data_IF_310224384903
#
_entry.id   IF_310224384903
#
_cell.length_a   1.000
_cell.length_b   1.000
_cell.length_c   1.000
_cell.angle_alpha   90.00
_cell.angle_beta   90.00
_cell.angle_gamma   90.00
#
_symmetry.space_group_name_H-M   'P 1'
#
loop_
_entity.id
_entity.type
_entity.pdbx_description
1 polymer ?
#
# COMPACT_ATOMS: atom_id res chain seq x y z
N UNK A 1 49.91 -24.96 -78.53
CA UNK A 1 48.56 -24.56 -78.31
C UNK A 1 47.96 -24.50 -79.76
N UNK A 2 46.59 -24.46 -79.09
CA UNK A 2 45.46 -23.40 -80.71
C UNK A 2 43.95 -23.90 -79.86
N UNK A 3 43.85 -22.72 -79.19
CA UNK A 3 42.17 -22.68 -79.08
C UNK A 3 41.18 -23.94 -78.94
N UNK A 4 40.08 -23.81 -78.66
CA UNK A 4 38.73 -22.67 -79.30
C UNK A 4 37.57 -22.03 -77.41
N UNK A 5 37.12 -21.52 -77.54
CA UNK A 5 36.70 -20.12 -78.41
C UNK A 5 35.75 -19.39 -77.31
N UNK A 6 35.56 -18.03 -77.47
CA UNK A 6 34.59 -17.17 -76.51
C UNK A 6 32.88 -17.20 -77.02
N UNK A 7 31.96 -16.90 -76.12
CA UNK A 7 30.98 -16.51 -76.53
C UNK A 7 30.34 -15.33 -75.38
N UNK A 8 30.40 -14.16 -76.49
CA UNK A 8 30.16 -13.07 -76.25
C UNK A 8 29.97 -12.32 -75.29
N UNK A 9 30.54 -10.82 -75.63
CA UNK A 9 30.96 -9.28 -75.43
C UNK A 9 30.26 -8.32 -74.23
N UNK A 10 30.53 -7.87 -73.00
CA UNK A 10 30.08 -6.70 -72.84
C UNK A 10 29.65 -5.30 -73.77
N UNK A 11 28.57 -4.83 -73.49
CA UNK A 11 28.28 -3.75 -74.31
C UNK A 11 28.11 -2.47 -72.97
N UNK A 12 28.60 -1.46 -73.10
CA UNK A 12 28.86 -0.16 -72.42
C UNK A 12 27.47 0.29 -72.71
N UNK A 13 26.70 0.76 -71.08
CA UNK A 13 26.13 1.30 -71.00
C UNK A 13 25.91 3.20 -70.88
N UNK A 14 25.96 3.45 -71.83
CA UNK A 14 25.66 4.95 -71.80
C UNK A 14 24.27 5.32 -71.10
N UNK A 15 24.57 6.11 -70.29
CA UNK A 15 23.61 7.53 -69.86
C UNK A 15 22.22 7.61 -70.33
N UNK A 16 20.91 7.02 -70.29
CA UNK A 16 19.83 7.35 -70.65
C UNK A 16 18.90 7.35 -69.22
N UNK A 17 18.71 8.94 -69.09
CA UNK A 17 17.76 9.31 -67.72
C UNK A 17 16.50 8.42 -67.66
N UNK A 18 16.24 7.65 -66.96
CA UNK A 18 14.68 7.43 -66.76
C UNK A 18 14.22 7.48 -65.35
N UNK A 19 13.63 8.27 -64.86
CA UNK A 19 13.00 8.91 -63.06
C UNK A 19 12.58 7.64 -62.40
N UNK A 20 14.35 6.91 -61.69
CA UNK A 20 13.52 6.61 -60.22
C UNK A 20 12.55 7.43 -59.50
N UNK A 21 11.15 7.00 -59.32
CA UNK A 21 10.34 7.51 -58.63
C UNK A 21 11.00 6.74 -57.01
N UNK A 22 11.82 7.89 -56.71
CA UNK A 22 11.96 8.27 -54.78
C UNK A 22 10.37 7.87 -54.09
N UNK A 23 10.33 6.71 -53.69
CA UNK A 23 9.49 6.25 -52.25
C UNK A 23 10.31 7.47 -51.49
N UNK A 24 10.02 8.37 -51.29
CA UNK A 24 9.92 9.07 -50.00
C UNK A 24 9.71 8.60 -48.85
N UNK A 25 10.69 8.34 -47.82
CA UNK A 25 9.74 8.13 -46.45
C UNK A 25 8.75 8.73 -46.54
N UNK A 26 7.63 8.46 -45.53
CA UNK A 26 6.90 9.47 -45.49
C UNK A 26 7.08 10.61 -44.64
N UNK A 27 7.31 12.02 -45.47
CA UNK A 27 7.11 12.95 -44.03
C UNK A 27 6.82 12.83 -43.02
N UNK A 28 7.78 13.27 -41.72
CA UNK A 28 6.97 13.51 -40.54
C UNK A 28 5.89 14.09 -40.71
N UNK A 29 4.61 13.77 -40.88
CA UNK A 29 3.49 14.99 -40.54
C UNK A 29 4.20 15.92 -39.53
N UNK A 30 4.40 16.94 -39.75
CA UNK A 30 4.08 18.13 -38.28
C UNK A 30 2.79 18.00 -38.07
N UNK A 31 2.64 17.38 -37.20
CA UNK A 31 1.73 17.08 -36.22
C UNK A 31 1.77 18.45 -35.29
N UNK A 32 1.08 19.43 -35.87
CA UNK A 32 1.28 20.88 -34.92
C UNK A 32 1.02 20.49 -33.91
N UNK A 33 1.98 20.91 -32.73
CA UNK A 33 1.33 20.63 -31.58
C UNK A 33 0.27 21.75 -30.95
N UNK A 34 -0.57 21.88 -30.55
CA UNK A 34 -1.46 22.71 -29.44
C UNK A 34 -0.99 23.56 -29.60
N UNK A 35 -1.00 24.73 -29.55
CA UNK A 35 -0.47 26.09 -29.53
C UNK A 35 -0.74 26.12 -27.74
N UNK A 36 0.34 25.78 -27.32
CA UNK A 36 0.37 26.09 -25.51
C UNK A 36 0.92 27.43 -25.54
N UNK A 37 -0.09 28.30 -24.95
CA UNK A 37 0.67 29.84 -24.34
C UNK A 37 1.45 29.45 -23.61
N UNK A 38 2.88 28.87 -23.25
CA UNK A 38 3.78 28.91 -22.07
C UNK A 38 4.49 30.30 -22.23
N UNK A 39 4.99 30.53 -21.13
CA UNK A 39 6.27 31.54 -20.57
C UNK A 39 7.14 31.00 -21.43
N UNK A 40 8.33 31.36 -21.64
CA UNK A 40 9.09 30.73 -22.18
C UNK A 40 10.10 29.95 -21.23
N UNK A 41 9.92 31.21 -20.29
CA UNK A 41 10.53 29.86 -18.62
C UNK A 41 10.25 28.76 -18.31
N UNK A 42 8.58 28.74 -18.84
CA UNK A 42 7.72 27.61 -17.66
C UNK A 42 7.98 26.22 -18.79
N UNK A 43 7.91 26.75 -20.34
CA UNK A 43 8.57 25.64 -21.39
C UNK A 43 9.47 25.30 -21.45
N UNK A 44 10.75 26.21 -20.76
CA UNK A 44 12.06 25.72 -20.96
C UNK A 44 12.24 24.85 -19.52
N UNK A 45 11.57 25.35 -18.19
CA UNK A 45 11.63 24.28 -17.00
C UNK A 45 11.43 22.90 -17.36
N UNK A 46 9.85 22.80 -17.84
CA UNK A 46 9.12 21.71 -18.66
C UNK A 46 9.87 21.10 -19.11
N UNK A 47 10.37 21.27 -20.08
CA UNK A 47 11.71 20.71 -21.49
C UNK A 47 12.65 20.16 -20.41
N UNK A 48 13.00 20.60 -19.31
CA UNK A 48 14.70 20.34 -18.95
C UNK A 48 13.97 19.01 -17.93
N UNK A 49 13.04 19.77 -16.95
CA UNK A 49 12.34 18.11 -16.48
C UNK A 49 12.29 16.96 -16.58
N UNK A 50 11.69 16.88 -18.10
CA UNK A 50 11.34 15.47 -18.77
C UNK A 50 12.71 15.28 -19.43
N UNK A 51 13.99 15.97 -19.57
CA UNK A 51 15.07 15.67 -20.68
C UNK A 51 16.33 14.92 -18.85
N UNK A 52 16.06 15.78 -17.64
CA UNK A 52 16.37 14.92 -16.61
C UNK A 52 16.19 13.92 -15.86
N UNK A 53 15.11 13.58 -15.91
CA UNK A 53 14.06 12.65 -15.59
C UNK A 53 14.01 11.51 -16.90
N UNK A 54 15.44 11.37 -17.52
CA UNK A 54 15.42 10.40 -18.79
C UNK A 54 14.82 9.00 -18.57
N UNK A 55 14.25 8.52 -19.36
CA UNK A 55 13.41 7.14 -19.31
C UNK A 55 14.34 6.23 -18.44
N UNK A 56 16.07 6.57 -18.28
CA UNK A 56 16.84 5.56 -17.61
C UNK A 56 15.87 5.82 -15.63
N UNK A 57 15.59 6.83 -14.94
CA UNK A 57 14.92 6.60 -14.31
C UNK A 57 13.68 5.66 -13.75
N UNK A 58 12.64 4.84 -14.80
CA UNK A 58 12.15 3.76 -14.77
C UNK A 58 13.02 2.92 -14.25
N UNK A 59 12.85 2.51 -12.76
CA UNK A 59 13.62 1.61 -11.55
C UNK A 59 12.84 0.46 -12.49
N UNK A 60 13.37 -0.48 -13.03
CA UNK A 60 13.01 -2.07 -13.49
C UNK A 60 12.84 -2.88 -11.74
N UNK A 61 12.11 -2.71 -11.38
CA UNK A 61 11.39 -3.86 -10.13
C UNK A 61 11.28 -4.79 -10.39
N UNK A 62 12.03 -5.74 -9.78
CA UNK A 62 11.42 -7.33 -9.61
C UNK A 62 10.02 -7.42 -8.78
N UNK A 63 9.45 -7.94 -8.75
CA UNK A 63 8.03 -8.56 -7.70
C UNK A 63 8.51 -9.34 -6.67
N UNK A 64 7.75 -8.79 -5.38
CA UNK A 64 8.15 -10.02 -4.28
C UNK A 64 7.44 -11.70 -4.74
N UNK A 65 7.88 -12.37 -4.13
CA UNK A 65 7.21 -13.46 -4.58
C UNK A 65 6.44 -14.14 -3.55
N UNK A 66 5.07 -14.63 -3.56
CA UNK A 66 4.31 -14.85 -2.58
C UNK A 66 4.91 -16.49 -2.37
N UNK A 67 5.10 -16.57 -0.78
CA UNK A 67 5.02 -18.12 -0.30
C UNK A 67 3.59 -18.85 -0.20
N UNK A 68 3.46 -19.51 -1.49
CA UNK A 68 2.10 -20.51 -1.90
C UNK A 68 1.99 -21.35 -0.59
N UNK A 69 1.10 -21.81 0.33
CA UNK A 69 0.85 -23.48 0.84
C UNK A 69 -0.32 -23.71 0.50
N UNK A 70 -0.58 -24.69 0.06
CA UNK A 70 -1.77 -25.37 0.01
C UNK A 70 -1.93 -25.99 1.58
N UNK A 71 -3.47 -26.30 1.56
CA UNK A 71 -4.00 -26.96 3.16
C UNK A 71 -3.62 -28.08 3.34
N UNK A 72 -2.97 -29.35 2.28
CA UNK A 72 -2.35 -30.59 1.76
C UNK A 72 -1.21 -30.56 2.42
N UNK A 73 0.22 -29.61 2.62
CA UNK A 73 1.21 -28.90 2.86
C UNK A 73 1.31 -28.49 3.93
N UNK A 74 0.89 -27.85 4.74
CA UNK A 74 0.95 -27.07 6.33
C UNK A 74 1.27 -28.26 7.26
N UNK A 75 0.48 -29.78 7.42
CA UNK A 75 1.48 -30.63 7.90
C UNK A 75 2.87 -31.08 7.62
N UNK A 76 3.55 -30.79 6.62
CA UNK A 76 4.59 -30.74 6.01
C UNK A 76 5.94 -29.59 6.47
N UNK A 77 4.96 -28.43 6.79
CA UNK A 77 6.19 -26.76 7.53
C UNK A 77 6.73 -27.53 8.24
N UNK A 78 8.37 -27.32 8.35
CA UNK A 78 9.14 -27.60 9.45
C UNK A 78 9.03 -26.94 10.23
N UNK A 79 9.29 -26.51 11.30
CA UNK A 79 9.29 -26.18 12.73
C UNK A 79 8.94 -25.97 13.69
N UNK A 80 8.37 -25.92 15.14
CA UNK A 80 7.63 -25.84 16.42
C UNK A 80 6.64 -25.80 16.09
N UNK A 81 5.27 -26.28 15.75
CA UNK A 81 3.71 -26.62 15.87
C UNK A 81 3.93 -26.11 16.90
N UNK A 82 2.73 -24.57 17.44
CA UNK A 82 2.19 -23.96 18.51
C UNK A 82 0.94 -24.41 18.40
N UNK A 83 0.48 -24.81 19.41
CA UNK A 83 -0.84 -25.06 19.23
C UNK A 83 -1.68 -24.32 20.86
N UNK A 84 -2.56 -23.56 20.50
CA UNK A 84 -3.69 -23.15 21.93
C UNK A 84 -3.87 -24.41 22.48
N UNK A 85 -4.65 -23.47 23.90
CA UNK A 85 -5.10 -24.21 25.36
C UNK A 85 -5.73 -24.78 24.80
N UNK A 86 -7.05 -24.71 23.49
CA UNK A 86 -8.15 -26.15 22.98
C UNK A 86 -7.20 -27.21 22.07
N UNK A 87 -5.95 -27.26 21.67
CA UNK A 87 -5.54 -28.57 20.94
C UNK A 87 -5.73 -27.67 19.62
N UNK A 88 -5.92 -26.58 19.18
CA UNK A 88 -6.12 -26.04 17.45
C UNK A 88 -4.72 -25.51 17.42
N UNK A 89 -3.87 -25.89 16.18
CA UNK A 89 -2.72 -25.32 15.70
C UNK A 89 -3.18 -23.43 15.57
N UNK A 90 -2.51 -22.85 16.11
CA UNK A 90 -2.14 -21.56 16.00
C UNK A 90 -1.34 -21.12 15.11
N UNK A 91 0.22 -21.49 15.20
CA UNK A 91 1.13 -21.20 13.87
C UNK A 91 2.56 -22.16 14.05
N UNK A 92 3.33 -21.90 13.18
CA UNK A 92 4.29 -23.00 12.73
C UNK A 92 5.79 -21.86 13.19
N UNK A 93 6.79 -22.50 14.30
CA UNK A 93 7.91 -21.74 13.73
C UNK A 93 9.04 -22.50 13.50
N UNK A 94 9.81 -22.43 12.25
CA UNK A 94 10.50 -22.71 11.70
C UNK A 94 12.06 -21.90 12.07
N UNK A 95 13.09 -22.14 12.91
CA UNK A 95 14.06 -21.51 13.55
C UNK A 95 14.96 -22.36 12.88
N UNK A 96 15.84 -22.01 11.86
CA UNK A 96 16.91 -21.27 11.02
C UNK A 96 18.37 -20.69 11.40
N UNK A 97 19.66 -20.64 10.54
CA UNK A 97 20.58 -20.22 11.11
C UNK A 97 20.95 -18.70 11.13
N UNK A 98 20.14 -18.56 9.76
CA UNK A 98 19.96 -16.92 10.39
C UNK A 98 18.45 -15.90 10.32
N UNK A 99 17.66 -17.29 10.03
CA UNK A 99 16.38 -16.72 10.30
C UNK A 99 15.16 -17.10 10.98
N UNK A 100 14.52 -16.62 11.73
CA UNK A 100 13.44 -17.43 11.90
C UNK A 100 12.09 -17.25 11.13
N UNK A 101 11.00 -18.06 10.52
CA UNK A 101 10.12 -18.02 10.06
C UNK A 101 8.70 -18.00 10.81
N UNK A 102 8.27 -17.46 10.98
CA UNK A 102 6.78 -17.93 12.14
C UNK A 102 5.78 -17.42 10.50
N UNK A 103 4.52 -19.00 10.44
CA UNK A 103 3.60 -18.98 9.90
C UNK A 103 2.88 -19.00 10.91
N UNK A 104 1.51 -18.30 10.62
CA UNK A 104 0.58 -17.77 11.37
C UNK A 104 -0.70 -18.26 10.78
N UNK A 105 -1.35 -19.09 11.69
CA UNK A 105 -2.82 -19.89 11.15
C UNK A 105 -3.56 -18.75 10.63
N UNK A 106 -4.71 -19.00 9.75
CA UNK A 106 -6.12 -18.61 9.56
C UNK A 106 -6.86 -18.74 10.87
N UNK A 107 -7.87 -18.14 11.44
CA UNK A 107 -8.14 -18.44 12.61
C UNK A 107 -9.62 -19.09 12.34
N UNK A 108 -10.27 -19.17 10.98
CA UNK A 108 -11.54 -19.63 10.56
C UNK A 108 -11.00 -21.06 10.25
N UNK A 109 -9.72 -21.30 9.64
CA UNK A 109 -9.45 -22.33 8.92
C UNK A 109 -7.86 -22.79 9.44
N UNK A 110 -7.63 -23.05 10.91
CA UNK A 110 -6.70 -23.21 11.09
C UNK A 110 -5.38 -24.39 10.76
N UNK A 111 -5.99 -25.50 10.24
CA UNK A 111 -5.31 -26.54 9.55
C UNK A 111 -5.29 -26.55 8.11
N UNK A 112 -6.00 -25.47 7.74
CA UNK A 112 -5.69 -25.50 6.07
C UNK A 112 -5.30 -24.10 5.47
N UNK A 113 -5.09 -23.41 6.14
CA UNK A 113 -4.77 -21.76 5.47
C UNK A 113 -3.83 -20.93 6.76
N UNK A 114 -2.77 -20.65 5.89
CA UNK A 114 -1.88 -19.62 6.75
C UNK A 114 -2.63 -17.76 6.47
N UNK A 115 -2.59 -17.23 7.37
CA UNK A 115 -3.23 -16.13 7.20
C UNK A 115 -1.91 -15.29 7.16
N UNK A 116 -0.80 -15.79 7.80
CA UNK A 116 0.51 -14.53 7.94
C UNK A 116 1.70 -15.13 8.03
N UNK A 117 2.76 -15.10 7.14
CA UNK A 117 4.42 -15.26 7.42
C UNK A 117 5.09 -14.02 7.63
N UNK A 118 5.41 -14.24 8.69
CA UNK A 118 6.64 -13.02 9.00
C UNK A 118 8.11 -13.63 8.92
N UNK A 119 9.01 -12.73 9.16
CA UNK A 119 10.60 -13.22 8.66
C UNK A 119 11.06 -12.58 9.90
N UNK A 120 11.94 -13.16 10.44
CA UNK A 120 12.73 -12.26 11.60
C UNK A 120 14.14 -12.81 11.12
N UNK A 121 14.79 -11.64 11.42
CA UNK A 121 16.98 -11.92 11.45
C UNK A 121 17.06 -12.35 13.09
N UNK A 122 18.01 -13.35 12.97
CA UNK A 122 18.31 -13.58 14.26
C UNK A 122 18.98 -13.20 15.37
N UNK A 123 20.32 -12.71 14.08
CA UNK A 123 21.29 -12.15 14.77
C UNK A 123 20.61 -10.64 15.39
N UNK A 124 19.18 -9.72 15.17
CA UNK A 124 18.93 -8.53 15.14
C UNK A 124 18.29 -8.60 15.97
N UNK A 125 17.12 -9.69 15.88
CA UNK A 125 15.85 -10.05 16.15
C UNK A 125 14.50 -8.85 15.47
N UNK A 126 14.96 -8.43 14.87
CA UNK A 126 13.95 -7.48 13.66
C UNK A 126 13.26 -8.08 12.83
N UNK A 127 12.34 -7.74 12.88
CA UNK A 127 11.38 -8.31 11.83
C UNK A 127 11.61 -8.00 9.87
N UNK A 128 11.91 -8.43 9.07
CA UNK A 128 12.48 -7.93 7.90
C UNK A 128 11.47 -7.95 6.68
N UNK A 129 10.63 -9.47 6.85
CA UNK A 129 9.45 -9.50 5.71
C UNK A 129 8.38 -10.08 6.43
N UNK A 130 7.08 -9.71 5.58
CA UNK A 130 6.05 -9.75 5.93
C UNK A 130 5.42 -10.39 4.97
N UNK A 131 4.58 -11.56 4.39
CA UNK A 131 3.25 -12.15 3.97
C UNK A 131 1.97 -12.04 4.90
N UNK A 132 0.74 -11.54 4.27
CA UNK A 132 -0.40 -11.20 4.72
C UNK A 132 -1.10 -12.06 3.79
N UNK A 133 -2.35 -13.01 3.92
CA UNK A 133 -2.95 -13.58 3.20
C UNK A 133 -4.21 -13.17 3.33
N UNK A 134 -4.86 -12.82 2.46
CA UNK A 134 -6.35 -12.73 2.73
C UNK A 134 -7.09 -13.83 1.93
N UNK A 135 -7.88 -14.77 3.31
CA UNK A 135 -8.34 -16.14 2.78
C UNK A 135 -9.97 -15.91 2.92
N UNK A 136 -10.71 -16.32 1.82
CA UNK A 136 -12.05 -16.44 1.92
C UNK A 136 -12.56 -18.06 1.96
N UNK A 137 -13.38 -18.31 2.75
CA UNK A 137 -14.14 -19.29 3.16
C UNK A 137 -14.96 -19.55 1.72
N UNK A 138 -14.60 -20.02 0.66
CA UNK A 138 -16.01 -20.85 -0.17
C UNK A 138 -16.90 -21.57 0.14
N UNK A 139 -17.44 -21.98 -0.45
CA UNK A 139 -18.72 -23.16 -0.53
C UNK A 139 -18.28 -24.73 -0.27
N UNK A 140 -16.77 -24.36 -0.59
CA UNK A 140 -16.23 -25.81 -0.28
C UNK A 140 -14.74 -25.84 0.78
N UNK A 141 -15.27 -26.54 1.55
CA UNK A 141 -14.46 -26.69 2.91
C UNK A 141 -12.61 -26.12 2.77
N UNK A 142 -12.33 -25.63 1.81
CA UNK A 142 -11.17 -25.46 1.47
C UNK A 142 -10.41 -23.86 1.34
N UNK A 143 -10.22 -23.09 1.96
CA UNK A 143 -9.72 -21.85 1.97
C UNK A 143 -8.89 -21.01 0.88
N UNK A 144 -10.09 -20.23 -0.17
CA UNK A 144 -9.09 -19.75 -0.98
C UNK A 144 -8.31 -18.26 -0.79
N UNK A 145 -7.01 -18.53 -0.97
CA UNK A 145 -6.24 -17.01 -0.89
C UNK A 145 -6.85 -16.02 -1.58
N UNK A 146 -7.23 -15.25 -1.91
CA UNK A 146 -7.77 -14.26 -2.63
C UNK A 146 -7.13 -13.14 -2.89
N UNK A 147 -6.54 -12.49 -2.01
CA UNK A 147 -5.30 -11.30 -1.84
C UNK A 147 -3.96 -11.78 -1.28
N UNK A 148 -3.13 -11.26 -1.27
CA UNK A 148 -1.71 -11.32 -0.54
C UNK A 148 -0.98 -10.01 -1.15
N UNK A 149 -0.55 -9.32 0.02
CA UNK A 149 0.34 -8.49 0.80
C UNK A 149 1.80 -8.55 0.85
N UNK A 150 2.63 -8.28 0.05
CA UNK A 150 4.45 -8.66 0.61
C UNK A 150 5.12 -7.72 0.81
N UNK A 151 5.66 -7.04 1.93
CA UNK A 151 6.34 -6.28 2.69
C UNK A 151 7.72 -6.43 3.00
N UNK A 152 8.76 -5.87 2.24
CA UNK A 152 10.42 -5.81 2.67
C UNK A 152 10.82 -5.05 3.95
N UNK A 153 11.39 -5.44 4.74
CA UNK A 153 11.59 -3.77 5.61
C UNK A 153 13.14 -3.81 5.75
N UNK A 154 13.41 -2.81 5.56
CA UNK A 154 15.03 -1.91 6.01
C UNK A 154 15.31 -2.23 7.45
N UNK A 155 16.59 -1.79 7.83
CA UNK A 155 17.04 -2.53 9.00
C UNK A 155 16.93 -1.59 9.78
N UNK A 156 16.02 -0.25 9.55
CA UNK A 156 15.36 0.79 10.31
C UNK A 156 13.62 0.60 10.55
N UNK A 157 13.32 -0.96 10.24
CA UNK A 157 12.11 -1.48 10.32
C UNK A 157 11.25 -0.77 9.12
N UNK A 158 11.67 0.46 7.93
CA UNK A 158 10.70 1.07 6.77
C UNK A 158 10.87 -0.01 6.11
N UNK A 159 9.68 0.38 5.18
CA UNK A 159 8.91 -0.87 3.96
C UNK A 159 10.43 -0.20 3.17
N UNK A 160 11.15 -1.38 2.28
CA UNK A 160 11.43 -0.82 1.56
C UNK A 160 11.11 -1.47 -0.17
N UNK A 161 10.18 -2.71 0.04
CA UNK A 161 9.80 -2.89 -1.28
C UNK A 161 8.70 -3.32 -0.67
N UNK A 162 7.69 -3.33 -1.53
CA UNK A 162 5.81 -4.09 -1.59
C UNK A 162 5.22 -4.46 -2.87
N UNK A 163 5.08 -6.05 -2.87
CA UNK A 163 4.10 -6.49 -3.75
C UNK A 163 2.51 -6.69 -3.34
N UNK A 164 1.71 -6.75 -3.87
CA UNK A 164 0.32 -6.77 -3.79
C UNK A 164 -0.09 -7.74 -5.15
N UNK A 165 -0.99 -8.83 -4.54
CA UNK A 165 -1.30 -10.09 -5.26
C UNK A 165 -3.18 -9.95 -5.35
N UNK A 166 -3.83 -9.98 -6.38
CA UNK A 166 -4.90 -10.00 -6.41
C UNK A 166 -5.60 -11.37 -7.36
N UNK A 167 -5.99 -12.18 -6.62
CA UNK A 167 -6.35 -13.38 -7.41
C UNK A 167 -5.25 -14.32 -8.28
N UNK A 168 -4.18 -14.17 -7.52
CA UNK A 168 -2.79 -14.51 -7.78
C UNK A 168 -2.01 -14.00 -9.44
N UNK A 169 -3.12 -13.01 -9.17
CA UNK A 169 -2.05 -11.81 -10.31
C UNK A 169 -1.33 -10.43 -9.75
N UNK A 170 -0.45 -10.36 -9.90
CA UNK A 170 0.62 -9.05 -9.49
C UNK A 170 -0.19 -7.34 -10.54
N UNK A 171 -0.61 -7.33 -9.24
CA UNK A 171 -1.10 -5.62 -9.20
C UNK A 171 -0.58 -4.62 -9.17
N UNK A 172 0.11 -4.61 -8.18
CA UNK A 172 1.72 -3.87 -7.88
C UNK A 172 2.73 -4.23 -7.57
N UNK A 173 3.94 -3.58 -7.52
CA UNK A 173 5.03 -3.77 -6.99
C UNK A 173 5.79 -2.39 -6.93
N UNK A 174 6.06 -1.82 -5.36
CA UNK A 174 6.47 -0.75 -5.56
C UNK A 174 8.08 -0.84 -4.37
N UNK A 175 8.96 0.05 -4.30
CA UNK A 175 10.24 0.33 -4.26
C UNK A 175 10.28 1.42 -3.30
N UNK A 176 10.82 1.79 -2.45
CA UNK A 176 10.74 3.07 -1.07
C UNK A 176 12.42 3.02 -1.08
N UNK A 177 12.78 4.71 -1.17
CA UNK A 177 14.00 5.57 -0.78
C UNK A 177 13.88 6.49 0.06
N UNK A 178 14.11 6.44 1.12
CA UNK A 178 14.45 7.45 2.34
C UNK A 178 15.48 8.24 1.92
N UNK A 179 15.52 9.80 2.11
CA UNK A 179 16.67 10.33 2.12
C UNK A 179 16.50 11.29 3.91
N UNK A 180 17.64 12.10 3.66
CA UNK A 180 17.11 12.75 5.14
C UNK A 180 16.52 13.82 5.08
N UNK A 181 15.43 14.71 6.41
CA UNK A 181 14.72 15.37 6.77
C UNK A 181 13.48 14.89 6.31
N UNK A 182 12.86 13.40 6.30
CA UNK A 182 11.80 13.27 6.24
C UNK A 182 11.65 12.84 4.45
N UNK A 183 12.75 13.12 3.47
CA UNK A 183 12.29 12.67 2.49
C UNK A 183 12.08 11.28 1.94
N UNK A 184 10.96 10.85 1.16
CA UNK A 184 11.00 9.83 0.70
C UNK A 184 10.23 9.59 -0.97
N UNK A 185 10.94 8.35 -1.49
CA UNK A 185 10.62 8.57 -3.20
C UNK A 185 9.97 7.33 -3.12
N UNK A 186 8.97 6.97 -3.59
CA UNK A 186 8.46 5.52 -3.83
C UNK A 186 7.93 5.73 -5.16
N UNK A 187 8.90 4.71 -6.00
CA UNK A 187 8.23 3.88 -6.89
C UNK A 187 7.28 3.03 -7.18
N UNK A 188 6.48 3.20 -7.86
CA UNK A 188 5.40 2.40 -8.00
C UNK A 188 5.60 1.84 -9.71
N UNK A 189 5.00 0.35 -9.89
CA UNK A 189 4.91 -0.17 -11.65
C UNK A 189 3.35 -1.17 -11.10
N UNK A 190 2.42 -1.07 -12.28
CA UNK A 190 1.07 -1.75 -12.05
C UNK A 190 1.65 -2.40 -13.62
N UNK A 191 1.31 -3.75 -13.53
CA UNK A 191 1.78 -4.78 -14.62
C UNK A 191 0.35 -4.71 -15.62
N UNK A 192 1.19 -4.25 -16.90
CA UNK A 192 0.40 -3.74 -18.17
C UNK A 192 -0.02 -2.18 -18.14
N UNK A 193 -0.06 -1.62 -16.87
CA UNK A 193 -0.41 -0.05 -16.30
C UNK A 193 0.42 0.83 -16.55
N UNK A 194 0.57 1.95 -15.76
CA UNK A 194 1.67 2.74 -15.66
C UNK A 194 2.25 2.50 -14.58
N UNK A 195 3.45 3.46 -14.55
CA UNK A 195 4.21 3.75 -13.48
C UNK A 195 4.55 4.97 -13.03
N UNK A 196 4.87 5.12 -11.55
CA UNK A 196 4.86 6.07 -11.45
C UNK A 196 6.03 6.64 -10.26
N UNK A 197 6.39 7.83 -10.05
CA UNK A 197 7.72 8.17 -8.80
C UNK A 197 6.64 9.29 -7.78
N UNK A 198 6.66 8.74 -6.65
CA UNK A 198 6.04 9.97 -5.93
C UNK A 198 7.55 10.52 -5.28
N UNK A 199 7.53 11.37 -4.92
CA UNK A 199 8.44 12.15 -3.99
C UNK A 199 7.64 12.84 -2.70
N UNK A 200 8.14 12.79 -1.62
CA UNK A 200 7.81 13.55 -0.44
C UNK A 200 8.48 14.19 0.09
N UNK A 201 8.18 15.33 0.50
CA UNK A 201 9.34 16.36 1.29
C UNK A 201 8.42 16.70 2.63
N UNK A 202 8.75 15.91 3.59
CA UNK A 202 8.18 16.75 5.05
C UNK A 202 8.45 18.31 5.31
N UNK A 203 9.65 18.03 5.01
CA UNK A 203 10.17 19.85 5.85
C UNK A 203 9.39 20.91 4.82
N UNK A 204 9.14 20.74 3.64
CA UNK A 204 8.57 21.63 2.93
C UNK A 204 7.02 21.48 3.19
N UNK A 205 6.62 19.84 3.35
CA UNK A 205 5.44 19.67 3.29
C UNK A 205 4.79 19.57 1.57
N UNK A 206 5.45 19.11 1.05
CA UNK A 206 5.03 19.31 -0.86
C UNK A 206 5.40 18.13 -1.18
N UNK A 207 4.85 17.56 -2.67
CA UNK A 207 4.42 16.35 -3.08
C UNK A 207 5.20 16.46 -4.92
N UNK A 208 5.88 15.28 -5.11
CA UNK A 208 6.05 15.50 -6.73
C UNK A 208 5.82 13.99 -7.26
N UNK A 209 4.46 14.21 -8.00
CA UNK A 209 4.28 12.66 -8.88
C UNK A 209 4.57 12.83 -10.27
N UNK A 210 5.82 12.05 -11.05
CA UNK A 210 5.59 11.65 -12.11
C UNK A 210 5.53 10.18 -12.38
N UNK A 211 4.52 10.67 -13.70
CA UNK A 211 3.84 9.32 -13.66
C UNK A 211 4.22 8.85 -15.28
N UNK A 212 4.58 7.90 -15.75
CA UNK A 212 4.79 7.50 -17.19
C UNK A 212 3.93 6.78 -17.80
N UNK A 213 4.09 6.66 -19.33
CA UNK A 213 3.10 5.92 -19.89
C UNK A 213 3.87 4.35 -19.72
N UNK A 214 3.04 3.19 -20.42
CA UNK A 214 3.77 1.68 -20.80
C UNK A 214 4.88 1.66 -21.65
N UNK A 215 5.31 2.13 -22.63
CA UNK A 215 6.66 2.83 -22.97
C UNK A 215 7.56 3.44 -22.04
N UNK A 216 7.41 3.70 -20.95
CA UNK A 216 8.52 4.65 -20.05
C UNK A 216 8.57 5.89 -20.23
N UNK A 217 7.51 6.90 -21.46
CA UNK A 217 7.70 8.17 -21.30
C UNK A 217 7.03 8.80 -20.08
N UNK A 218 7.32 9.99 -20.28
CA UNK A 218 6.49 10.75 -18.83
C UNK A 218 5.13 11.56 -19.56
N UNK A 219 4.26 11.30 -18.85
CA UNK A 219 2.89 11.49 -19.33
C UNK A 219 2.32 12.88 -18.77
N UNK A 220 2.81 12.84 -17.07
CA UNK A 220 2.16 14.41 -16.24
C UNK A 220 3.52 14.43 -15.35
N UNK A 221 3.81 15.22 -14.69
CA UNK A 221 4.17 15.82 -13.44
C UNK A 221 3.35 16.42 -12.56
N UNK A 222 2.96 16.07 -11.35
CA UNK A 222 2.19 17.13 -10.43
C UNK A 222 3.10 17.58 -9.79
N UNK A 223 2.95 18.61 -9.41
CA UNK A 223 3.73 19.14 -7.86
C UNK A 223 2.72 19.87 -6.90
N UNK A 224 2.92 19.44 -5.99
CA UNK A 224 1.70 20.37 -4.96
C UNK A 224 2.23 20.73 -3.62
N UNK A 225 2.37 22.11 -3.12
CA UNK A 225 2.40 22.40 -2.14
C UNK A 225 1.21 22.03 -0.96
N UNK A 226 1.05 20.84 0.21
CA UNK A 226 0.11 20.85 1.10
C UNK A 226 0.15 22.07 2.05
N UNK A 227 0.78 23.05 2.27
CA UNK A 227 0.82 24.02 3.14
C UNK A 227 -0.57 25.11 2.68
N UNK A 228 0.12 25.60 0.91
CA UNK A 228 -0.41 26.76 0.37
C UNK A 228 -1.76 25.87 -0.09
N UNK A 229 -1.44 25.15 -1.01
CA UNK A 229 -2.61 24.14 -1.35
C UNK A 229 -2.28 23.97 -2.93
N UNK A 230 -1.05 25.16 -3.57
CA UNK A 230 -0.81 25.46 -4.63
C UNK A 230 -0.21 23.86 -5.49
N UNK A 231 -0.59 24.09 -6.77
CA UNK A 231 -0.34 22.91 -7.69
C UNK A 231 -0.32 22.99 -8.82
N UNK A 232 0.92 22.18 -9.58
CA UNK A 232 0.69 22.51 -11.11
C UNK A 232 1.00 20.99 -11.92
N UNK A 233 0.44 20.72 -12.77
CA UNK A 233 0.17 19.77 -13.22
C UNK A 233 0.84 20.48 -15.11
N UNK A 234 2.09 19.71 -14.99
CA UNK A 234 2.95 19.49 -16.60
C UNK A 234 2.34 17.85 -17.65
N UNK A 235 1.29 18.30 -18.63
CA UNK A 235 1.47 16.91 -19.26
C UNK A 235 2.42 16.68 -20.32
N UNK A 236 3.05 16.00 -20.66
CA UNK A 236 3.48 15.73 -21.91
C UNK A 236 3.84 14.47 -22.89
N UNK A 237 3.84 14.41 -24.39
CA UNK A 237 3.75 13.68 -25.29
C UNK A 237 5.28 13.80 -25.76
N UNK A 238 5.80 12.56 -26.62
CA UNK A 238 6.81 12.29 -26.74
C UNK A 238 7.84 13.39 -26.65
N UNK A 239 7.69 13.25 -24.84
CA UNK A 239 8.79 14.15 -23.96
C UNK A 239 8.32 15.23 -23.90
N UNK A 240 7.82 15.97 -24.89
CA UNK A 240 7.34 17.64 -24.85
C UNK A 240 6.27 17.52 -24.32
N UNK A 241 6.60 19.04 -23.20
CA UNK A 241 5.10 19.64 -22.52
C UNK A 241 4.00 20.06 -23.77
N UNK A 242 2.97 19.50 -23.32
CA UNK A 242 1.73 19.86 -24.01
C UNK A 242 0.70 20.79 -23.38
N UNK A 243 0.86 20.67 -22.03
CA UNK A 243 -0.14 21.60 -21.01
C UNK A 243 0.51 21.98 -19.83
N UNK A 244 0.37 22.97 -19.19
CA UNK A 244 0.71 23.55 -17.99
C UNK A 244 -0.56 23.65 -17.81
N UNK A 245 -1.13 23.21 -16.71
CA UNK A 245 -2.02 24.08 -15.48
C UNK A 245 -1.77 24.14 -14.26
N UNK A 246 -1.82 25.27 -13.58
CA UNK A 246 -1.70 25.79 -12.46
C UNK A 246 -3.22 25.97 -11.82
N UNK A 247 -2.84 26.17 -10.52
CA UNK A 247 -3.75 26.17 -8.94
C UNK A 247 -3.72 26.67 -8.04
N UNK A 248 -4.51 26.42 -6.87
CA UNK A 248 -4.42 26.15 -5.48
C UNK A 248 -5.60 25.74 -5.12
N UNK A 249 -6.10 24.77 -4.41
CA UNK A 249 -6.50 23.87 -3.69
C UNK A 249 -7.37 24.49 -2.53
N UNK A 250 -7.96 25.91 -3.14
CA UNK A 250 -8.89 26.66 -2.06
C UNK A 250 -10.40 25.72 -1.45
N UNK A 251 -10.25 26.34 -0.36
CA UNK A 251 -11.39 25.70 0.65
C UNK A 251 -12.47 26.06 -0.19
N UNK A 252 -13.43 24.85 -0.41
CA UNK A 252 -15.00 25.07 -1.26
C UNK A 252 -16.04 24.76 -0.36
N UNK A 253 -16.95 25.49 -0.86
CA UNK A 253 -17.98 25.40 0.40
C UNK A 253 -18.76 24.48 0.42
N UNK A 254 -19.11 24.11 1.36
CA UNK A 254 -19.54 22.83 1.72
C UNK A 254 -21.17 22.47 1.79
N UNK A 255 -21.03 22.22 0.39
CA UNK A 255 -22.99 22.18 0.25
C UNK A 255 -23.67 20.83 0.27
N UNK A 256 -22.66 19.75 0.38
CA UNK A 256 -23.55 17.94 0.67
C UNK A 256 -23.80 18.21 1.87
N UNK A 257 -24.15 19.06 3.06
CA UNK A 257 -24.70 18.45 4.18
C UNK A 257 -24.12 17.89 5.07
N UNK A 258 -23.08 17.33 4.84
CA UNK A 258 -21.66 16.61 5.56
C UNK A 258 -21.13 17.77 6.34
N UNK A 259 -21.15 16.95 7.99
CA UNK A 259 -20.19 17.77 8.28
C UNK A 259 -19.47 16.54 9.68
N UNK A 260 -18.47 15.97 9.16
CA UNK A 260 -18.07 14.81 9.64
C UNK A 260 -17.28 15.22 11.02
N UNK A 261 -16.70 16.41 11.54
CA UNK A 261 -16.45 17.25 12.68
C UNK A 261 -17.65 17.40 13.87
N UNK A 262 -18.95 17.57 13.08
CA UNK A 262 -19.64 17.10 14.11
C UNK A 262 -20.67 16.21 14.48
N UNK A 263 -20.39 15.34 13.70
CA UNK A 263 -20.60 13.85 13.83
C UNK A 263 -20.21 13.31 15.46
N UNK A 264 -20.95 12.70 16.05
CA UNK A 264 -20.65 12.34 17.41
C UNK A 264 -20.14 10.80 17.44
N UNK A 265 -20.92 10.10 16.04
CA UNK A 265 -20.04 8.83 15.66
C UNK A 265 -19.10 8.83 15.48
N UNK A 266 -18.58 9.90 14.99
CA UNK A 266 -17.22 9.95 14.46
C UNK A 266 -16.22 10.66 15.28
N UNK A 267 -16.20 10.74 16.34
CA UNK A 267 -15.39 11.10 17.37
C UNK A 267 -14.66 10.40 17.68
N UNK A 268 -13.45 10.04 17.97
CA UNK A 268 -12.49 8.69 18.19
C UNK A 268 -12.93 8.73 20.26
N UNK A 269 -12.56 7.13 19.94
CA UNK A 269 -12.89 6.83 21.65
C UNK A 269 -11.51 7.58 22.51
N UNK A 270 -11.38 7.32 23.60
CA UNK A 270 -10.77 7.57 24.74
C UNK A 270 -9.54 6.83 24.04
N UNK A 271 -8.60 7.66 24.53
CA UNK A 271 -6.65 6.80 24.17
C UNK A 271 -6.64 5.59 25.12
N UNK A 272 -6.66 4.41 24.88
CA UNK A 272 -6.35 3.11 25.87
C UNK A 272 -5.18 3.40 26.36
N UNK A 273 -4.90 3.64 28.07
CA UNK A 273 -3.55 3.46 28.94
C UNK A 273 -3.53 2.03 29.62
N UNK A 274 -2.18 1.38 28.86
CA UNK A 274 -2.19 0.71 29.68
C UNK A 274 -1.47 0.38 30.70
N UNK A 275 -1.92 1.14 31.98
CA UNK A 275 -1.08 1.49 33.34
C UNK A 275 -1.05 0.36 34.15
N UNK A 276 -0.97 -0.98 33.65
CA UNK A 276 -0.27 -2.00 34.64
C UNK A 276 0.86 -2.93 33.58
N UNK A 277 1.34 -4.40 34.21
CA UNK A 277 1.61 -5.13 33.69
C UNK A 277 0.75 -6.27 33.59
N UNK A 278 0.02 -6.30 32.32
CA UNK A 278 -0.92 -7.77 31.96
C UNK A 278 -0.55 -8.96 32.58
N UNK A 279 1.00 -9.41 32.28
CA UNK A 279 1.42 -10.59 33.01
C UNK A 279 1.01 -10.89 34.17
N UNK A 280 1.29 -9.64 35.44
CA UNK A 280 1.46 -9.77 36.39
C UNK A 280 -0.20 -9.45 37.28
N UNK A 281 -0.87 -9.95 36.50
CA UNK A 281 -2.26 -9.99 37.22
C UNK A 281 -2.85 -11.02 37.88
N UNK A 282 -4.12 -11.18 38.81
CA UNK A 282 -4.33 -12.13 39.50
C UNK A 282 -5.54 -13.09 38.39
N UNK A 283 -5.42 -14.26 38.06
CA UNK A 283 -6.52 -14.64 37.34
C UNK A 283 -6.52 -16.16 36.49
N UNK A 284 -7.32 -16.84 36.25
CA UNK A 284 -7.37 -18.22 35.17
C UNK A 284 -6.49 -17.96 34.38
N UNK A 285 -5.65 -18.61 34.36
CA UNK A 285 -4.50 -18.98 33.21
C UNK A 285 -4.58 -20.04 32.33
N UNK A 286 -4.39 -20.03 31.01
CA UNK A 286 -4.18 -20.83 29.82
C UNK A 286 -3.41 -20.51 29.14
N UNK A 287 -2.31 -22.02 28.90
CA UNK A 287 -0.69 -21.32 27.87
C UNK A 287 -1.00 -22.13 26.47
N UNK A 288 -0.03 -21.89 25.48
CA UNK A 288 0.19 -22.30 24.52
C UNK A 288 1.17 -23.88 24.62
N UNK A 289 0.47 -24.51 23.79
CA UNK A 289 2.01 -25.66 23.62
C UNK A 289 3.65 -25.44 23.84
N UNK A 290 3.85 -24.35 23.72
CA UNK A 290 5.48 -23.89 23.92
C UNK A 290 5.34 -23.01 25.07
N UNK A 291 4.33 -23.21 26.16
CA UNK A 291 4.97 -22.83 27.75
C UNK A 291 4.28 -20.97 27.39
N UNK A 292 4.63 -20.25 26.59
CA UNK A 292 4.10 -19.03 26.26
C UNK A 292 2.11 -18.84 26.99
N UNK A 293 2.10 -17.61 27.63
CA UNK A 293 1.10 -17.48 27.93
C UNK A 293 0.22 -17.31 27.06
N UNK A 294 -1.04 -17.65 27.00
CA UNK A 294 -2.04 -17.41 26.13
C UNK A 294 -3.50 -16.54 27.02
N UNK A 295 -3.98 -16.58 27.36
CA UNK A 295 -4.76 -15.82 28.24
C UNK A 295 -4.99 -15.87 29.50
N UNK A 296 -5.46 -14.85 30.42
CA UNK A 296 -5.64 -14.50 31.66
C UNK A 296 -6.90 -14.01 31.67
N UNK A 297 -8.07 -14.82 32.62
CA UNK A 297 -9.39 -14.14 32.51
C UNK A 297 -9.61 -13.65 34.18
N UNK A 298 -9.67 -12.42 34.38
CA UNK A 298 -9.99 -12.08 35.79
C UNK A 298 -11.34 -11.41 35.57
N UNK A 299 -11.98 -11.48 36.88
CA UNK A 299 -12.97 -10.93 37.46
C UNK A 299 -12.81 -9.68 38.02
N UNK A 300 -13.59 -8.47 37.16
CA UNK A 300 -13.36 -7.19 37.45
C UNK A 300 -14.59 -6.84 38.26
N UNK A 301 -14.67 -5.57 38.99
CA UNK A 301 -15.87 -4.68 39.48
C UNK A 301 -16.89 -4.57 38.29
N UNK A 302 -16.20 -3.89 37.19
CA UNK A 302 -17.24 -4.02 35.93
C UNK A 302 -16.87 -4.98 34.81
N UNK A 303 -16.60 -6.45 35.39
CA UNK A 303 -17.85 -7.68 34.18
C UNK A 303 -16.40 -8.20 34.06
N UNK A 304 -15.77 -9.26 33.82
CA UNK A 304 -14.65 -10.21 32.82
C UNK A 304 -14.22 -9.47 32.15
N UNK A 305 -12.62 -9.59 32.10
CA UNK A 305 -11.77 -8.69 31.34
C UNK A 305 -10.67 -10.24 30.90
N UNK A 306 -10.54 -10.39 29.73
CA UNK A 306 -9.76 -11.36 29.34
C UNK A 306 -8.76 -10.42 28.40
N UNK A 307 -7.30 -10.69 28.68
CA UNK A 307 -5.84 -10.21 28.38
C UNK A 307 -5.98 -11.98 27.47
N UNK A 308 -5.50 -11.65 25.50
CA UNK A 308 -5.09 -12.65 25.23
C UNK A 308 -3.99 -12.23 24.62
N UNK A 309 -2.71 -13.40 24.78
CA UNK A 309 -1.05 -13.00 24.66
C UNK A 309 -0.74 -14.06 23.32
N UNK A 310 -0.26 -13.27 22.08
CA UNK A 310 0.46 -13.84 21.12
C UNK A 310 1.66 -14.75 21.82
N UNK A 311 1.39 -16.26 21.14
CA UNK A 311 3.02 -17.18 21.39
C UNK A 311 4.20 -17.10 21.86
N UNK A 312 4.85 -15.25 21.41
CA UNK A 312 5.94 -14.88 21.69
C UNK A 312 5.52 -14.28 23.60
N UNK A 313 4.35 -14.08 23.48
CA UNK A 313 4.13 -13.34 25.03
C UNK A 313 4.28 -12.23 24.94
N UNK A 314 4.04 -11.35 23.53
CA UNK A 314 3.13 -9.72 23.69
C UNK A 314 2.09 -10.18 23.84
N UNK A 315 1.34 -9.23 24.46
CA UNK A 315 -0.47 -8.58 24.43
C UNK A 315 -0.58 -8.18 23.52
N UNK A 316 -1.56 -8.96 22.86
CA UNK A 316 -2.52 -9.29 21.57
C UNK A 316 -3.75 -8.37 21.28
N UNK A 317 -4.98 -8.98 22.72
CA UNK A 317 -6.04 -8.62 22.92
C UNK A 317 -6.31 -8.25 24.23
N UNK A 318 -7.40 -7.35 24.03
CA UNK A 318 -8.20 -7.01 25.61
C UNK A 318 -9.45 -7.20 25.09
N UNK A 319 -10.00 -7.71 25.68
CA UNK A 319 -11.44 -8.30 25.64
C UNK A 319 -12.33 -7.77 26.98
N UNK A 320 -12.93 -7.08 26.92
CA UNK A 320 -14.06 -6.42 27.95
C UNK A 320 -15.42 -6.78 27.78
N UNK A 321 -16.38 -7.69 28.64
CA UNK A 321 -17.56 -7.90 29.28
C UNK A 321 -18.59 -7.21 28.57
N UNK A 322 -18.76 -6.09 28.43
CA UNK A 322 -19.28 -4.80 28.16
C UNK A 322 -18.86 -4.64 26.80
N UNK A 323 -18.25 -5.16 25.77
CA UNK A 323 -18.48 -5.38 24.46
C UNK A 323 -17.39 -4.27 24.07
N UNK A 324 -16.44 -4.02 24.39
CA UNK A 324 -15.22 -3.40 24.30
C UNK A 324 -13.98 -4.41 24.23
N UNK A 325 -13.24 -3.77 22.92
CA UNK A 325 -12.18 -4.83 22.83
C UNK A 325 -10.86 -4.10 22.06
N UNK A 326 -9.80 -4.54 22.57
CA UNK A 326 -8.70 -3.99 22.54
C UNK A 326 -7.37 -4.16 21.69
N UNK A 327 -6.98 -4.37 20.55
CA UNK A 327 -6.28 -4.61 20.03
C UNK A 327 -5.11 -4.00 19.99
N UNK A 328 -3.76 -4.82 19.76
CA UNK A 328 -2.56 -4.53 19.80
C UNK A 328 -1.84 -4.92 18.78
N UNK A 329 -1.45 -3.83 17.64
CA UNK A 329 -0.36 -4.18 16.63
C UNK A 329 0.80 -3.80 17.03
N UNK A 330 1.59 -4.86 17.09
CA UNK A 330 3.03 -4.47 17.66
C UNK A 330 3.85 -4.37 16.36
N UNK A 331 3.15 -5.11 15.40
CA UNK A 331 3.68 -4.52 13.77
C UNK A 331 3.02 -4.39 12.93
N UNK A 332 2.95 -3.73 12.22
CA UNK A 332 2.08 -3.87 11.35
C UNK A 332 2.64 -3.30 9.87
N UNK A 333 2.15 -3.72 8.29
CA UNK A 333 2.60 -4.25 7.32
C UNK A 333 3.79 -2.62 7.12
N UNK A 334 3.49 -1.68 7.96
CA UNK A 334 4.48 -0.58 7.66
C UNK A 334 5.47 -0.25 8.19
N UNK A 335 5.51 -1.31 9.33
CA UNK A 335 6.52 -1.55 10.42
C UNK A 335 6.45 -0.35 11.35
N UNK A 336 5.00 0.26 11.58
CA UNK A 336 4.58 1.19 12.68
C UNK A 336 3.67 -0.17 13.80
N UNK A 337 3.41 0.93 14.60
CA UNK A 337 2.41 0.12 16.06
C UNK A 337 1.35 0.94 15.47
N UNK A 338 0.41 -0.28 15.89
CA UNK A 338 -1.02 0.74 16.56
C UNK A 338 -1.67 0.09 17.42
N UNK A 339 -2.94 0.92 17.45
CA UNK A 339 -4.05 -0.22 18.69
C UNK A 339 -5.24 -0.22 18.02
N UNK A 340 -6.36 -0.75 18.33
CA UNK A 340 -7.42 -0.53 17.85
C UNK A 340 -8.32 -0.92 19.32
N UNK A 341 -9.38 0.37 19.52
CA UNK A 341 -10.47 0.50 20.39
C UNK A 341 -11.67 -0.22 19.45
N UNK A 342 -12.25 -1.21 19.68
CA UNK A 342 -13.43 -2.01 19.09
C UNK A 342 -14.80 -1.98 19.50
N UNK A 343 -15.53 -1.36 19.37
CA UNK A 343 -16.91 -1.25 20.69
C UNK A 343 -18.11 -1.48 19.54
N UNK A 344 -19.06 -2.41 20.50
CA UNK A 344 -20.42 -2.78 19.73
C UNK A 344 -21.47 -1.43 20.10
N UNK A 345 -22.01 -1.54 19.35
CA UNK A 345 -23.07 -0.33 18.91
C UNK A 345 -24.43 -0.78 19.39
N UNK A 346 -25.33 -0.25 19.95
CA UNK A 346 -26.90 -1.10 20.72
C UNK A 346 -27.24 -1.33 19.11
N UNK A 347 -26.82 -1.13 18.29
CA UNK A 347 -27.69 -1.16 17.17
C UNK A 347 -26.95 -2.60 16.33
N UNK A 348 -26.32 -3.09 16.75
CA UNK A 348 -25.50 -4.84 15.84
C UNK A 348 -24.56 -4.08 14.91
N UNK A 349 -24.72 -2.83 14.83
CA UNK A 349 -23.42 -2.38 14.14
C UNK A 349 -21.64 -2.07 15.03
N UNK A 350 -21.09 -1.54 14.90
CA UNK A 350 -19.45 -1.32 15.22
C UNK A 350 -18.75 -0.20 14.81
N UNK A 351 -18.16 0.41 16.21
CA UNK A 351 -17.50 1.30 15.92
C UNK A 351 -15.88 0.73 16.02
N UNK A 352 -15.17 1.67 15.69
CA UNK A 352 -13.34 1.43 15.40
C UNK A 352 -12.86 2.36 15.40
N UNK A 353 -11.73 2.87 16.60
CA UNK A 353 -10.85 3.70 16.40
C UNK A 353 -9.27 2.83 16.72
N UNK A 354 -8.74 3.23 15.74
CA UNK A 354 -7.04 3.43 15.18
C UNK A 354 -6.29 4.40 15.93
N UNK A 355 -5.55 4.55 16.89
CA UNK A 355 -3.85 4.94 16.92
C UNK A 355 -2.78 4.64 16.36
N UNK A 356 -2.54 5.30 15.79
CA UNK A 356 -1.08 4.94 14.95
C UNK A 356 0.30 5.96 15.44
N UNK A 357 1.43 5.13 15.60
CA UNK A 357 2.43 5.62 16.26
C UNK A 357 3.05 7.37 15.64
N UNK A 358 2.83 7.23 14.70
CA UNK A 358 2.82 8.45 14.68
C UNK A 358 1.88 9.51 14.86
N UNK A 359 0.90 9.47 14.89
CA UNK A 359 -0.06 10.48 15.54
C UNK A 359 -1.32 10.42 14.65
N UNK A 360 -1.13 10.04 13.46
CA UNK A 360 -2.23 9.50 12.86
C UNK A 360 -3.66 8.76 13.84
N UNK A 361 -4.89 8.93 13.67
CA UNK A 361 -5.75 8.31 13.94
C UNK A 361 -7.38 8.00 12.94
N UNK A 362 -8.05 7.27 13.05
CA UNK A 362 -8.98 6.50 12.20
C UNK A 362 -10.50 6.69 13.15
N UNK A 363 -11.45 7.09 12.47
CA UNK A 363 -12.66 6.43 13.34
C UNK A 363 -13.74 5.69 12.20
N UNK A 364 -14.33 4.48 12.75
CA UNK A 364 -14.66 3.91 11.63
C UNK A 364 -16.33 3.50 12.25
N UNK A 365 -16.90 3.75 11.72
CA UNK A 365 -18.43 2.91 11.85
C UNK A 365 -19.19 1.81 10.73
N UNK A 366 -19.39 1.11 11.14
CA UNK A 366 -19.56 0.26 10.31
C UNK A 366 -21.08 -0.84 10.40
N UNK A 367 -22.23 -0.54 10.70
CA UNK A 367 -23.53 -1.17 10.41
C UNK A 367 -24.27 -1.89 9.49
N UNK A 368 -24.07 -3.02 8.81
CA UNK A 368 -24.73 -3.61 8.02
C UNK A 368 -23.66 -3.57 6.75
N UNK A 369 -24.58 -2.95 5.50
CA UNK A 369 -23.88 -2.04 4.49
C UNK A 369 -23.27 -0.60 4.25
N UNK A 370 -24.00 -0.19 5.42
CA UNK A 370 -23.79 0.90 5.81
C UNK A 370 -22.01 1.37 6.45
N UNK A 371 -21.12 1.93 5.78
CA UNK A 371 -19.97 2.33 6.72
C UNK A 371 -19.96 3.80 6.35
N UNK A 372 -19.01 4.64 7.43
CA UNK A 372 -18.34 5.74 7.16
C UNK A 372 -17.23 5.97 8.40
N UNK A 373 -16.39 6.49 8.07
CA UNK A 373 -14.82 6.87 8.07
C UNK A 373 -14.61 7.94 8.47
N UNK A 374 -13.91 8.20 9.04
CA UNK A 374 -12.67 9.76 9.53
C UNK A 374 -11.50 9.30 9.63
N UNK A 375 -10.71 9.62 8.87
CA UNK A 375 -9.02 9.93 9.32
C UNK A 375 -8.45 11.41 9.51
N UNK A 376 -7.65 10.76 10.79
CA UNK A 376 -6.85 12.28 11.05
C UNK A 376 -5.91 12.03 10.65
N UNK A 377 -5.19 12.55 9.80
CA UNK A 377 -3.14 12.46 9.10
C UNK A 377 -2.96 13.20 10.19
N UNK A 378 -1.54 12.94 10.49
CA UNK A 378 -0.35 13.57 10.94
C UNK A 378 -0.20 14.86 10.87
N UNK A 379 -0.67 15.28 9.92
CA UNK A 379 -0.31 17.03 9.62
C UNK A 379 -2.02 17.71 9.79
N UNK A 380 -2.86 17.33 10.33
CA UNK A 380 -3.94 17.62 10.60
C UNK A 380 -4.93 17.29 9.55
N UNK A 381 -4.78 17.69 8.45
CA UNK A 381 -5.73 17.17 7.71
C UNK A 381 -6.41 15.62 7.98
N UNK A 382 -7.67 15.86 7.23
CA UNK A 382 -8.64 14.98 7.69
C UNK A 382 -9.81 14.13 6.14
N UNK A 383 -9.36 12.81 5.92
CA UNK A 383 -10.36 12.47 5.44
C UNK A 383 -11.32 11.26 5.77
N UNK A 384 -12.93 12.25 5.11
CA UNK A 384 -14.17 11.41 5.02
C UNK A 384 -14.49 10.80 3.87
N UNK A 385 -14.61 9.03 4.86
CA UNK A 385 -15.63 8.70 3.35
C UNK A 385 -16.73 8.11 3.77
N UNK A 386 -17.83 7.77 3.48
CA UNK A 386 -19.17 7.28 3.35
C UNK A 386 -19.68 5.88 2.30
N UNK A 387 -20.25 4.86 2.52
CA UNK A 387 -20.65 4.16 1.79
C UNK A 387 -21.90 3.55 2.55
N UNK A 388 -22.47 3.40 1.56
CA UNK A 388 -24.37 3.42 1.56
C UNK A 388 -24.71 2.49 0.59
N UNK A 389 -25.20 1.36 -0.17
CA UNK A 389 -25.98 0.29 -0.74
C UNK A 389 -25.42 0.74 -1.89
N UNK A 390 -24.25 0.65 -2.32
CA UNK A 390 -23.66 1.06 -3.26
C UNK A 390 -23.05 2.51 -3.80
N UNK A 391 -23.56 3.85 -2.53
CA UNK A 391 -23.23 5.39 -2.99
C UNK A 391 -22.16 5.01 -2.45
N UNK A 392 -20.76 5.83 -2.74
CA UNK A 392 -19.57 6.12 -2.15
C UNK A 392 -19.67 7.79 -2.25
N UNK A 393 -19.43 8.18 -0.87
CA UNK A 393 -18.98 9.85 -0.45
C UNK A 393 -17.94 10.39 -0.72
N UNK A 394 -16.87 10.54 -0.34
CA UNK A 394 -15.51 11.40 -0.25
C UNK A 394 -14.92 12.48 -0.24
N UNK A 395 -14.70 13.02 0.98
CA UNK A 395 -14.48 14.17 0.95
C UNK A 395 -12.99 14.79 1.78
N UNK A 396 -12.08 15.90 1.45
CA UNK A 396 -10.90 15.84 1.67
C UNK A 396 -11.20 17.17 2.42
N UNK A 397 -10.27 17.66 3.59
CA UNK A 397 -10.45 19.04 4.67
C UNK A 397 -8.96 19.02 5.40
N UNK A 398 -8.65 20.45 5.03
CA UNK A 398 -7.94 20.86 5.46
C UNK A 398 -7.76 20.65 7.09
N UNK A 399 -6.47 20.92 7.74
CA UNK A 399 -6.30 21.29 9.10
C UNK A 399 -7.07 22.41 10.02
N UNK A 400 -7.40 23.03 9.59
CA UNK A 400 -8.87 23.59 9.89
C UNK A 400 -10.07 23.60 9.62
N UNK A 401 -10.19 22.29 9.33
CA UNK A 401 -11.32 21.58 9.09
C UNK A 401 -12.37 22.24 7.78
N UNK A 402 -11.76 22.94 6.77
CA UNK A 402 -12.33 23.05 6.00
C UNK A 402 -12.50 22.35 4.74
N UNK A 403 -13.22 22.07 4.02
CA UNK A 403 -13.66 21.67 2.97
C UNK A 403 -13.04 21.89 1.31
N UNK A 404 -11.98 20.48 0.60
CA UNK A 404 -11.10 20.93 -0.11
C UNK A 404 -11.03 20.06 -1.18
N UNK A 405 -12.05 19.31 -1.23
CA UNK A 405 -12.23 18.15 -2.22
C UNK A 405 -13.46 17.25 -1.98
N UNK A 406 -14.42 17.03 -2.72
CA UNK A 406 -15.45 16.56 -2.55
C UNK A 406 -15.91 15.61 -3.86
N UNK A 407 -16.12 14.05 -3.82
CA UNK A 407 -16.59 13.24 -4.61
C UNK A 407 -17.96 12.65 -4.30
N UNK A 408 -18.99 12.21 -5.07
CA UNK A 408 -20.11 11.36 -4.73
C UNK A 408 -20.13 10.01 -5.94
#
# INVERSE_FOLDING_TARGET
>A
MINPVNTFNPVQTTQQAYTTETIYPPQPQQQTSPDVQMSGMDAMAAYNQANISKPTEQKKMEPLVPVIITPESIKDIKGEKIYNSQGTLNSIVDKQDKETVVYKMDISNPEKAVSEIKYYNNQTGKLTKIQKNFNFAGSESNPKNVETNIVELNSDGKVQKASHYYQGKLESTEEFEYGPDGFKKIYTAVPKGHSSILEICEVTDSTRLTCFSKDGQIKYVDTKDNKTGEFKTTEYKNGKPIRITNGQNLPIENTTGINPLADPELTPAQPFVLGYDPKGIQGEKSYYSNGALEKIETETRDGKVTHLFNPDGSLGVINKENGSTIFFYNENINGTKSYVIEDKLPNGGTKTTEYDDDGSKSVRVKNGESEKELIYNKNGAMVYGESNKGKHTYMEFNKNGELVKSFD
#
